data_IF_440986039868
#
_entry.id   IF_440986039868
#
_cell.length_a   1.000
_cell.length_b   1.000
_cell.length_c   1.000
_cell.angle_alpha   90.00
_cell.angle_beta   90.00
_cell.angle_gamma   90.00
#
_symmetry.space_group_name_H-M   'P 1'
#
loop_
_entity.id
_entity.type
_entity.pdbx_description
1 polymer ?
#
# COMPACT_ATOMS: atom_id res chain seq x y z
N UNK A 1 37.57 31.95 3.49
CA UNK A 1 37.95 31.75 2.51
C UNK A 1 39.09 30.76 2.31
N UNK A 2 39.21 29.91 2.28
CA UNK A 2 39.76 28.18 2.62
C UNK A 2 41.34 28.48 1.73
N UNK A 3 42.46 27.85 2.05
CA UNK A 3 43.47 26.94 1.10
C UNK A 3 42.99 26.57 -0.30
N UNK A 4 43.90 27.08 -1.08
CA UNK A 4 44.00 26.88 -2.67
C UNK A 4 43.71 24.95 -2.27
N UNK A 5 43.13 24.27 -3.22
CA UNK A 5 42.82 23.17 -3.56
C UNK A 5 43.59 22.52 -4.34
N UNK A 6 44.33 21.37 -4.11
CA UNK A 6 45.53 20.96 -5.17
C UNK A 6 44.32 19.61 -5.98
N UNK A 7 44.33 20.14 -7.62
CA UNK A 7 43.19 19.54 -8.28
C UNK A 7 44.09 19.19 -9.24
N UNK A 8 43.64 17.42 -9.41
CA UNK A 8 43.84 16.41 -10.73
C UNK A 8 43.13 16.58 -11.69
N UNK A 9 44.18 17.25 -13.10
CA UNK A 9 44.26 17.46 -14.55
C UNK A 9 42.84 16.21 -15.12
N UNK A 10 41.98 16.73 -15.42
CA UNK A 10 41.29 15.58 -16.29
C UNK A 10 39.85 16.02 -16.82
N UNK A 11 39.21 15.41 -17.88
CA UNK A 11 38.39 15.44 -18.80
C UNK A 11 36.96 15.78 -18.00
N UNK A 12 37.12 15.59 -16.88
CA UNK A 12 35.65 16.08 -15.99
C UNK A 12 35.51 16.93 -15.62
N UNK A 13 33.91 17.91 -15.30
CA UNK A 13 33.70 19.30 -15.32
C UNK A 13 34.47 19.95 -14.08
N UNK A 14 34.13 19.20 -12.60
CA UNK A 14 35.38 19.43 -11.39
C UNK A 14 36.84 19.48 -12.00
N UNK A 15 38.07 18.91 -12.48
CA UNK A 15 38.86 19.08 -12.93
C UNK A 15 39.34 19.82 -13.87
N UNK A 16 38.41 20.27 -14.90
CA UNK A 16 38.49 21.11 -15.35
C UNK A 16 38.05 23.35 -15.12
N UNK A 17 37.71 22.87 -14.12
CA UNK A 17 37.03 23.99 -13.47
C UNK A 17 38.72 24.51 -12.60
N UNK A 18 38.84 23.93 -11.40
CA UNK A 18 39.94 23.80 -10.90
C UNK A 18 41.20 23.79 -11.40
N UNK A 19 41.29 23.52 -12.52
CA UNK A 19 42.64 23.59 -13.50
C UNK A 19 43.02 25.18 -13.81
N UNK A 20 41.78 25.55 -14.86
CA UNK A 20 40.94 26.80 -14.96
C UNK A 20 41.68 27.37 -13.80
N UNK A 21 41.01 27.62 -12.70
CA UNK A 21 41.10 28.71 -11.55
C UNK A 21 42.02 28.80 -11.10
N UNK A 22 43.12 27.71 -10.73
CA UNK A 22 44.79 27.59 -10.44
C UNK A 22 45.31 28.18 -11.59
N UNK A 23 45.21 28.09 -12.82
CA UNK A 23 46.67 28.21 -13.77
C UNK A 23 45.89 30.20 -14.13
N UNK A 24 44.81 30.65 -13.83
CA UNK A 24 44.40 32.09 -13.85
C UNK A 24 45.09 32.72 -12.77
N UNK A 25 45.27 32.09 -10.99
CA UNK A 25 45.51 32.62 -10.09
C UNK A 25 47.09 32.49 -9.74
N UNK A 26 47.51 31.79 -11.59
CA UNK A 26 49.39 31.71 -11.24
C UNK A 26 49.78 30.43 -10.11
N UNK A 27 48.93 29.94 -9.82
CA UNK A 27 48.67 28.59 -8.50
C UNK A 27 48.98 27.49 -9.60
N UNK A 28 49.83 27.31 -10.52
CA UNK A 28 49.60 25.85 -11.43
C UNK A 28 50.33 24.67 -11.25
N UNK A 29 51.52 24.75 -9.86
CA UNK A 29 52.29 23.70 -9.57
C UNK A 29 50.94 23.29 -8.42
N UNK A 30 49.80 23.73 -8.29
CA UNK A 30 48.65 22.54 -7.60
C UNK A 30 47.85 21.79 -8.25
N UNK A 31 48.12 21.63 -9.54
CA UNK A 31 47.21 20.76 -10.66
C UNK A 31 48.40 19.69 -11.29
N UNK A 32 47.83 18.55 -10.36
CA UNK A 32 48.49 17.47 -10.32
C UNK A 32 48.12 16.91 -11.87
N UNK A 33 49.04 16.09 -12.30
CA UNK A 33 48.52 15.23 -13.81
C UNK A 33 48.31 13.49 -13.75
N UNK A 34 48.33 13.56 -12.53
CA UNK A 34 48.44 12.14 -11.79
C UNK A 34 47.72 11.98 -10.36
N UNK A 35 47.10 10.73 -10.53
CA UNK A 35 46.42 10.53 -9.00
C UNK A 35 47.48 10.59 -7.88
N UNK A 36 49.22 10.03 -8.08
CA UNK A 36 50.03 9.82 -7.89
C UNK A 36 50.55 11.12 -7.49
N UNK A 37 50.88 12.03 -7.98
CA UNK A 37 51.32 13.44 -8.27
C UNK A 37 50.18 14.32 -7.13
N UNK A 38 49.09 13.44 -7.39
CA UNK A 38 48.15 14.30 -6.44
C UNK A 38 48.20 14.44 -5.07
N UNK A 39 48.52 13.14 -4.69
CA UNK A 39 48.48 12.71 -2.96
C UNK A 39 50.17 13.50 -2.68
N UNK A 40 51.18 13.44 -3.77
CA UNK A 40 52.53 13.97 -3.26
C UNK A 40 52.30 15.70 -2.99
N UNK A 41 51.29 16.66 -3.78
CA UNK A 41 51.30 17.82 -3.94
C UNK A 41 50.30 18.13 -2.62
N UNK A 42 49.29 16.89 -2.51
CA UNK A 42 48.58 17.42 -0.90
C UNK A 42 49.31 17.49 0.30
N UNK A 43 49.80 15.94 0.32
CA UNK A 43 50.74 15.93 1.51
C UNK A 43 52.24 16.50 1.28
N UNK A 44 52.87 17.24 0.10
CA UNK A 44 53.73 18.32 0.65
C UNK A 44 53.43 19.98 1.27
N UNK A 45 51.77 19.79 0.42
CA UNK A 45 50.99 20.96 0.94
C UNK A 45 50.74 21.54 2.34
N UNK A 46 50.35 20.07 2.79
CA UNK A 46 49.80 19.84 4.26
C UNK A 46 51.64 20.29 5.06
N UNK A 47 52.08 19.89 4.38
CA UNK A 47 53.57 19.93 5.84
C UNK A 47 53.92 20.88 5.59
N UNK A 48 54.30 21.51 4.90
CA UNK A 48 54.14 22.78 4.63
C UNK A 48 53.62 24.14 5.27
N UNK A 49 53.94 24.14 6.26
CA UNK A 49 52.92 25.56 7.41
C UNK A 49 53.17 26.61 6.89
N UNK A 50 54.71 26.90 6.81
CA UNK A 50 54.54 28.68 6.32
C UNK A 50 54.22 28.82 4.41
N UNK A 51 54.10 28.08 3.76
CA UNK A 51 54.11 28.23 2.82
C UNK A 51 52.08 28.03 2.67
N UNK A 52 51.47 27.56 3.51
CA UNK A 52 49.94 27.59 3.81
C UNK A 52 50.05 28.91 4.17
N UNK A 53 50.24 29.38 5.18
CA UNK A 53 50.12 30.73 5.99
C UNK A 53 50.61 32.00 4.39
N UNK A 54 51.60 31.98 4.07
CA UNK A 54 51.83 32.62 2.78
C UNK A 54 50.41 32.55 1.64
N UNK A 55 50.31 31.43 1.36
CA UNK A 55 49.35 31.37 0.25
C UNK A 55 47.95 31.70 0.90
N UNK A 56 47.42 31.77 2.19
CA UNK A 56 46.17 32.18 3.28
C UNK A 56 46.15 33.67 3.08
N UNK A 57 47.82 34.60 3.40
CA UNK A 57 47.52 36.12 3.31
C UNK A 57 47.52 35.83 1.86
N UNK A 58 47.85 35.67 0.70
CA UNK A 58 47.62 36.13 -0.54
C UNK A 58 47.03 36.32 -1.12
N UNK A 59 46.05 34.48 -1.35
CA UNK A 59 44.88 34.32 -2.50
C UNK A 59 44.14 35.10 -2.47
N UNK A 60 43.52 36.29 -1.33
CA UNK A 60 42.46 37.14 -1.65
C UNK A 60 43.07 38.35 -2.78
N UNK A 61 43.98 38.31 -2.46
CA UNK A 61 44.72 39.16 -3.37
C UNK A 61 45.08 38.74 -4.57
N UNK A 62 45.79 37.66 -4.79
CA UNK A 62 45.90 37.55 -5.89
C UNK A 62 44.61 36.40 -6.60
N UNK A 63 43.38 36.41 -6.19
CA UNK A 63 42.05 36.51 -6.89
C UNK A 63 41.52 37.33 -7.21
N UNK A 64 41.46 38.42 -6.83
CA UNK A 64 41.11 40.26 -6.87
C UNK A 64 41.80 40.51 -8.16
N UNK A 65 43.39 39.97 -8.36
CA UNK A 65 44.15 40.95 -9.15
C UNK A 65 44.23 40.06 -10.90
N UNK A 66 43.18 38.76 -10.26
CA UNK A 66 43.64 37.84 -11.34
C UNK A 66 42.25 38.36 -12.78
N UNK A 67 42.39 37.39 -13.83
CA UNK A 67 41.35 37.96 -14.90
C UNK A 67 39.99 37.39 -14.37
N UNK A 68 39.84 36.99 -13.38
CA UNK A 68 38.88 35.71 -12.98
C UNK A 68 37.74 36.64 -12.41
N UNK A 69 38.52 37.98 -11.76
CA UNK A 69 37.90 39.33 -11.13
C UNK A 69 37.60 40.31 -11.70
N UNK A 70 37.87 40.20 -13.22
CA UNK A 70 37.67 41.95 -13.65
C UNK A 70 36.48 41.43 -14.57
N UNK A 71 35.22 41.70 -13.94
CA UNK A 71 34.21 41.86 -14.93
C UNK A 71 34.10 42.68 -16.10
N UNK A 72 34.84 43.46 -16.04
CA UNK A 72 34.16 44.56 -17.45
C UNK A 72 35.78 43.77 -18.42
N UNK A 73 36.94 42.93 -18.38
CA UNK A 73 37.46 42.58 -19.24
C UNK A 73 36.95 41.40 -19.88
N UNK A 74 36.58 40.16 -18.84
CA UNK A 74 35.61 39.19 -19.11
C UNK A 74 34.20 39.95 -20.04
N UNK A 75 33.72 40.76 -19.63
CA UNK A 75 32.17 41.34 -20.47
C UNK A 75 32.57 41.67 -21.98
N UNK A 76 33.99 42.48 -22.06
CA UNK A 76 34.84 42.73 -23.13
C UNK A 76 34.89 41.54 -24.19
N UNK A 77 35.28 40.70 -23.20
CA UNK A 77 35.65 39.33 -24.21
C UNK A 77 35.02 38.53 -24.62
N UNK A 78 34.03 38.57 -24.29
CA UNK A 78 32.50 37.83 -24.63
C UNK A 78 31.87 38.40 -25.37
N UNK A 79 32.11 39.95 -25.13
CA UNK A 79 31.17 40.49 -26.85
C UNK A 79 32.06 40.71 -27.71
N UNK A 80 33.52 40.63 -27.50
CA UNK A 80 34.51 40.53 -28.68
C UNK A 80 34.34 39.10 -29.11
N UNK A 81 34.03 37.80 -28.80
CA UNK A 81 34.02 36.38 -29.48
C UNK A 81 32.72 36.42 -29.99
N UNK A 82 31.25 36.73 -29.37
CA UNK A 82 29.83 37.10 -30.16
C UNK A 82 30.43 37.98 -31.17
N UNK A 83 30.80 38.77 -31.48
CA UNK A 83 31.19 39.77 -32.83
C UNK A 83 32.04 38.99 -33.60
N UNK A 84 32.62 38.37 -33.21
CA UNK A 84 33.56 37.41 -34.29
C UNK A 84 32.89 36.57 -34.71
N UNK A 85 32.28 35.38 -34.18
CA UNK A 85 31.08 34.52 -34.48
C UNK A 85 29.94 35.22 -35.13
N UNK A 86 29.38 36.53 -35.16
CA UNK A 86 28.66 37.34 -35.83
C UNK A 86 29.64 37.92 -37.39
N UNK A 87 30.73 37.88 -37.43
CA UNK A 87 31.38 38.18 -38.28
C UNK A 87 31.10 36.81 -39.56
N UNK A 88 32.05 36.04 -38.81
CA UNK A 88 32.14 34.69 -39.43
C UNK A 88 31.25 34.41 -39.76
N UNK A 89 29.60 34.24 -39.39
CA UNK A 89 28.33 33.83 -39.78
C UNK A 89 28.01 34.93 -41.29
N UNK A 90 28.07 35.86 -41.16
CA UNK A 90 27.49 37.22 -41.97
C UNK A 90 28.67 36.76 -43.26
N UNK A 91 29.86 36.00 -43.04
CA UNK A 91 31.18 36.46 -43.89
C UNK A 91 30.66 34.63 -44.58
N UNK A 92 30.37 33.95 -44.27
CA UNK A 92 30.16 32.62 -45.06
C UNK A 92 28.43 32.67 -45.79
N UNK A 93 27.62 33.35 -45.97
CA UNK A 93 26.40 33.88 -46.36
C UNK A 93 25.39 33.28 -46.07
N UNK A 94 25.06 32.96 -44.32
CA UNK A 94 24.57 32.01 -43.37
C UNK A 94 24.28 30.73 -43.73
N UNK A 95 25.35 29.92 -45.37
CA UNK A 95 25.76 28.39 -45.26
C UNK A 95 26.05 27.54 -43.79
N UNK A 96 26.29 28.10 -43.20
CA UNK A 96 26.72 27.70 -42.17
C UNK A 96 25.03 26.73 -41.74
N UNK A 97 24.53 25.38 -42.13
CA UNK A 97 23.79 25.03 -41.22
C UNK A 97 24.16 24.84 -40.16
N UNK A 98 24.12 26.22 -38.99
CA UNK A 98 23.82 25.83 -37.58
C UNK A 98 22.86 24.85 -37.42
N UNK A 99 23.60 23.63 -36.77
CA UNK A 99 22.38 22.89 -36.07
C UNK A 99 21.86 23.55 -34.96
N UNK A 100 21.51 24.48 -34.69
CA UNK A 100 21.14 25.22 -33.68
C UNK A 100 19.86 24.09 -33.01
N UNK A 101 19.79 22.53 -32.26
CA UNK A 101 19.63 22.60 -31.14
C UNK A 101 20.49 23.17 -30.68
N UNK A 102 20.75 24.44 -29.98
CA UNK A 102 20.58 25.35 -28.78
C UNK A 102 19.60 24.67 -28.08
N UNK A 103 19.55 23.08 -27.05
CA UNK A 103 19.09 22.66 -26.52
C UNK A 103 18.10 24.07 -25.59
N UNK A 104 17.30 24.55 -25.67
CA UNK A 104 16.21 25.23 -25.01
C UNK A 104 15.59 24.65 -23.52
N UNK A 105 16.60 24.28 -22.31
CA UNK A 105 16.27 24.02 -21.54
C UNK A 105 15.08 24.68 -20.52
N UNK A 106 14.30 25.01 -21.20
CA UNK A 106 12.73 25.34 -20.41
C UNK A 106 12.20 23.97 -20.47
N UNK A 107 12.35 23.51 -19.70
CA UNK A 107 11.76 22.30 -19.12
C UNK A 107 10.34 22.59 -19.27
N UNK A 108 9.20 22.15 -20.25
CA UNK A 108 8.10 22.26 -20.60
C UNK A 108 7.31 21.74 -19.45
N UNK A 109 6.97 22.24 -18.05
CA UNK A 109 6.33 21.50 -16.77
C UNK A 109 5.28 20.83 -17.55
N UNK A 110 4.40 21.40 -18.15
CA UNK A 110 3.03 20.65 -18.87
C UNK A 110 3.63 19.31 -19.51
N UNK A 111 4.16 19.69 -20.84
CA UNK A 111 4.93 18.33 -21.25
C UNK A 111 5.01 17.31 -20.59
N UNK A 112 6.16 17.62 -19.30
CA UNK A 112 6.85 16.53 -18.86
C UNK A 112 5.94 15.84 -17.89
N UNK A 113 5.15 17.15 -17.23
CA UNK A 113 3.92 16.35 -16.09
C UNK A 113 2.86 15.19 -17.05
N UNK A 114 2.59 15.39 -18.32
CA UNK A 114 1.60 14.22 -19.37
C UNK A 114 2.93 13.45 -19.66
N UNK A 115 4.37 13.44 -19.80
CA UNK A 115 4.63 12.70 -20.12
C UNK A 115 4.84 11.48 -18.72
N UNK A 116 5.16 12.43 -17.44
CA UNK A 116 5.13 11.50 -16.28
C UNK A 116 4.04 10.76 -15.88
N UNK A 117 2.59 11.55 -16.04
CA UNK A 117 1.35 10.87 -16.11
C UNK A 117 1.08 9.78 -17.07
N UNK A 118 1.56 10.06 -18.21
CA UNK A 118 1.62 8.81 -19.01
C UNK A 118 2.26 7.64 -18.72
N UNK A 119 3.80 7.37 -18.28
CA UNK A 119 4.44 6.54 -17.79
C UNK A 119 4.19 6.16 -16.04
N UNK A 120 3.16 7.02 -15.32
CA UNK A 120 2.57 6.62 -14.32
C UNK A 120 1.56 5.12 -14.41
N UNK A 121 0.80 5.86 -15.51
CA UNK A 121 -0.67 5.25 -15.79
C UNK A 121 -0.01 3.88 -16.68
N UNK A 122 0.92 3.74 -17.24
CA UNK A 122 1.60 2.28 -17.66
C UNK A 122 2.02 1.54 -16.82
N UNK A 123 2.28 1.85 -15.84
CA UNK A 123 2.69 1.22 -13.86
C UNK A 123 4.42 1.43 -14.50
N UNK A 124 4.91 1.95 -14.76
CA UNK A 124 6.30 2.93 -14.96
C UNK A 124 7.28 3.62 -14.03
N UNK A 125 6.83 3.30 -12.78
CA UNK A 125 6.86 4.31 -11.24
C UNK A 125 8.07 5.22 -11.53
N UNK A 126 9.28 3.97 -11.85
CA UNK A 126 10.64 4.05 -11.35
C UNK A 126 10.57 5.85 -12.62
N UNK A 127 10.31 5.37 -13.66
CA UNK A 127 10.34 6.56 -14.86
C UNK A 127 9.59 7.58 -14.63
N UNK A 128 8.23 7.70 -14.52
CA UNK A 128 7.45 8.57 -13.75
C UNK A 128 8.07 9.54 -12.79
N UNK A 129 8.58 8.88 -11.41
CA UNK A 129 9.29 9.15 -10.40
C UNK A 129 10.85 10.08 -10.35
N UNK A 130 11.34 9.48 -11.66
CA UNK A 130 12.55 10.85 -12.05
C UNK A 130 11.97 12.12 -13.22
N UNK A 131 11.06 11.84 -14.07
CA UNK A 131 10.28 13.04 -14.73
C UNK A 131 9.95 14.01 -13.65
N UNK A 132 9.06 13.23 -12.43
CA UNK A 132 8.51 14.12 -11.31
C UNK A 132 9.31 14.94 -10.55
N UNK A 133 10.68 14.06 -10.17
CA UNK A 133 12.09 15.09 -9.58
C UNK A 133 12.64 16.31 -10.53
N UNK A 134 12.74 15.83 -11.47
CA UNK A 134 13.20 16.89 -12.66
C UNK A 134 12.45 17.78 -12.39
N UNK A 135 10.96 17.72 -12.67
CA UNK A 135 10.33 18.70 -12.65
C UNK A 135 10.33 19.86 -11.17
N UNK A 136 10.27 18.93 -9.96
CA UNK A 136 10.53 19.92 -8.56
C UNK A 136 12.14 20.23 -8.62
N UNK A 137 13.31 19.97 -9.56
CA UNK A 137 14.77 20.81 -9.58
C UNK A 137 14.42 22.21 -9.97
N UNK A 138 13.20 21.85 -11.45
CA UNK A 138 12.77 23.45 -11.97
C UNK A 138 12.30 24.26 -10.62
N UNK A 139 11.25 23.73 -10.67
CA UNK A 139 10.11 24.31 -9.55
C UNK A 139 10.14 23.16 -8.23
N UNK A 140 10.35 23.83 -7.35
CA UNK A 140 9.88 22.88 -5.94
C UNK A 140 8.92 23.38 -5.49
N UNK A 141 8.42 23.68 -5.72
CA UNK A 141 6.78 24.35 -4.94
C UNK A 141 5.30 24.25 -6.45
N UNK A 142 6.22 23.07 -7.37
CA UNK A 142 5.09 22.27 -7.96
C UNK A 142 4.09 21.06 -7.38
N UNK A 143 2.62 21.98 -7.57
CA UNK A 143 1.92 21.44 -6.63
C UNK A 143 1.52 19.84 -7.21
N UNK A 144 1.35 19.72 -8.43
CA UNK A 144 0.97 18.38 -9.25
C UNK A 144 1.88 17.87 -8.86
N UNK A 145 3.52 18.02 -9.46
CA UNK A 145 4.29 16.86 -9.56
C UNK A 145 5.26 16.44 -7.78
N UNK A 146 4.55 17.49 -6.69
CA UNK A 146 4.35 16.82 -5.35
C UNK A 146 3.45 16.00 -4.83
N UNK A 147 2.16 16.16 -5.48
CA UNK A 147 1.04 15.47 -5.75
C UNK A 147 0.98 13.86 -6.24
N UNK A 148 1.60 13.59 -7.66
CA UNK A 148 1.56 12.31 -7.94
C UNK A 148 2.84 11.87 -7.84
N UNK A 149 3.65 12.42 -7.37
CA UNK A 149 4.93 11.82 -5.99
C UNK A 149 4.26 10.96 -5.13
N UNK A 150 3.71 11.77 -4.83
CA UNK A 150 2.86 11.46 -3.12
C UNK A 150 2.17 10.18 -3.50
N UNK A 151 1.18 10.34 -4.73
CA UNK A 151 0.26 9.14 -4.94
C UNK A 151 1.37 7.71 -5.58
N UNK A 152 2.45 7.72 -6.05
CA UNK A 152 3.25 6.75 -6.55
C UNK A 152 3.53 6.35 -5.18
N UNK A 153 4.17 7.09 -4.36
CA UNK A 153 4.46 6.79 -3.04
C UNK A 153 3.87 6.05 -2.27
N UNK A 154 2.39 6.45 -2.51
CA UNK A 154 1.28 5.47 -1.67
C UNK A 154 0.82 4.31 -2.66
N UNK A 155 0.95 3.88 -4.04
CA UNK A 155 0.42 3.02 -4.61
C UNK A 155 2.07 1.86 -4.32
N UNK A 156 3.31 2.44 -4.26
CA UNK A 156 4.49 1.67 -3.28
C UNK A 156 4.62 1.64 -1.95
N UNK A 157 3.64 1.40 -0.86
CA UNK A 157 3.52 0.97 0.21
C UNK A 157 4.13 2.27 1.20
N UNK A 158 4.38 3.45 0.47
CA UNK A 158 5.22 4.48 1.76
C UNK A 158 4.23 5.45 1.49
N UNK A 159 3.28 4.89 2.78
CA UNK A 159 2.73 5.51 3.16
C UNK A 159 2.72 7.06 3.47
N UNK A 160 3.64 7.17 4.83
CA UNK A 160 4.09 8.14 5.39
C UNK A 160 4.77 9.12 4.64
N UNK A 161 5.45 9.23 3.46
CA UNK A 161 5.94 9.83 2.48
C UNK A 161 4.70 9.88 1.16
N UNK A 162 4.26 9.44 1.36
CA UNK A 162 2.68 9.80 0.40
C UNK A 162 2.21 11.34 1.47
N UNK A 163 1.96 10.86 2.34
CA UNK A 163 0.81 11.79 3.21
C UNK A 163 1.97 13.11 3.17
N UNK A 164 3.14 13.42 3.19
CA UNK A 164 4.47 14.57 3.98
C UNK A 164 4.48 15.26 2.16
N UNK A 165 4.17 14.39 1.32
CA UNK A 165 4.38 15.01 -0.56
C UNK A 165 3.14 15.87 -0.66
N UNK A 166 2.07 14.60 -0.41
CA UNK A 166 0.98 15.59 -0.86
C UNK A 166 0.23 16.68 0.24
N UNK A 167 0.54 16.40 1.47
CA UNK A 167 0.37 17.56 2.44
C UNK A 167 1.33 19.42 1.99
N UNK A 168 2.51 19.17 1.25
CA UNK A 168 2.76 20.23 0.37
C UNK A 168 2.27 20.70 -0.77
N UNK A 169 2.00 19.69 -1.46
CA UNK A 169 0.65 20.15 -2.68
C UNK A 169 -0.69 20.98 -1.95
N UNK A 170 -1.19 20.04 -0.88
CA UNK A 170 -2.37 21.13 -0.52
C UNK A 170 -2.21 22.07 -0.34
N UNK A 171 -0.92 22.84 0.37
CA UNK A 171 -0.23 23.74 1.38
C UNK A 171 -0.01 24.98 0.24
N UNK A 172 0.49 24.77 -0.80
CA UNK A 172 0.95 24.97 -2.35
C UNK A 172 -0.88 25.56 -2.79
N UNK A 173 -1.38 24.41 -3.20
CA UNK A 173 -2.93 24.54 -3.44
C UNK A 173 -3.63 23.95 -2.99
N UNK A 174 -4.70 24.63 -1.89
CA UNK A 174 -5.42 24.08 -0.99
C UNK A 174 -6.57 24.00 -1.62
N UNK A 175 -7.79 24.30 -2.79
CA UNK A 175 -8.86 23.69 -3.48
C UNK A 175 -8.92 23.28 -4.62
N UNK A 176 -7.57 22.13 -4.53
CA UNK A 176 -7.69 20.75 -5.59
C UNK A 176 -7.72 19.93 -4.51
N UNK A 177 -9.23 19.35 -4.78
CA UNK A 177 -10.23 18.21 -3.90
C UNK A 177 -9.32 16.92 -4.29
N UNK A 178 -8.81 16.69 -5.58
CA UNK A 178 -7.94 15.20 -5.68
C UNK A 178 -7.10 15.20 -4.59
N UNK A 179 -6.18 16.39 -3.78
CA UNK A 179 -5.38 16.42 -3.44
C UNK A 179 -5.92 15.26 -1.69
N UNK A 180 -6.75 16.45 -1.38
CA UNK A 180 -7.73 15.61 -0.05
C UNK A 180 -8.14 14.23 -0.32
N UNK A 181 -8.80 13.99 -1.32
CA UNK A 181 -8.96 12.59 -1.46
C UNK A 181 -8.01 11.65 -1.15
N UNK A 182 -6.51 11.87 -2.15
CA UNK A 182 -5.42 10.73 -2.09
C UNK A 182 -4.68 11.40 -0.55
N UNK A 183 -4.59 12.02 -0.27
CA UNK A 183 -3.92 12.34 0.86
C UNK A 183 -4.73 11.13 2.23
N UNK A 184 -6.22 11.54 2.10
CA UNK A 184 -6.94 10.46 2.78
C UNK A 184 -6.85 9.37 2.79
N UNK A 185 -7.06 8.38 1.41
CA UNK A 185 -6.03 7.10 1.20
C UNK A 185 -5.24 6.61 1.24
N UNK A 186 -4.30 8.12 2.14
CA UNK A 186 -2.52 7.76 2.25
C UNK A 186 -2.91 7.48 3.40
N UNK A 187 -3.22 8.25 4.51
CA UNK A 187 -3.32 8.64 5.93
C UNK A 187 -4.78 7.12 6.02
N UNK A 188 -5.44 6.54 5.70
CA UNK A 188 -6.39 5.15 5.92
C UNK A 188 -5.25 4.26 6.00
N UNK A 189 -4.15 4.21 5.22
CA UNK A 189 -3.59 2.97 5.15
C UNK A 189 -2.13 3.23 6.32
N UNK A 190 -2.04 4.67 6.78
CA UNK A 190 -1.23 4.63 8.43
C UNK A 190 -1.80 4.12 9.00
N UNK A 191 -3.12 3.83 8.98
CA UNK A 191 -4.18 3.35 10.01
C UNK A 191 -4.29 4.74 11.04
N UNK A 192 -4.29 5.76 10.07
CA UNK A 192 -4.57 7.52 10.71
C UNK A 192 -6.21 7.79 10.06
N UNK A 193 -6.93 7.06 10.65
CA UNK A 193 -8.28 6.92 10.10
C UNK A 193 -9.92 8.59 10.34
N UNK A 194 -9.02 8.78 11.07
CA UNK A 194 -9.99 9.56 11.60
C UNK A 194 -9.49 11.39 10.66
N UNK A 195 -8.12 11.02 10.57
CA UNK A 195 -7.30 12.59 9.76
C UNK A 195 -7.96 12.11 8.31
N UNK A 196 -7.73 10.77 7.87
CA UNK A 196 -8.32 10.68 6.62
C UNK A 196 -9.89 10.77 6.22
N UNK A 197 -10.69 10.80 7.67
CA UNK A 197 -12.24 11.23 7.22
C UNK A 197 -12.17 12.53 6.97
N UNK A 198 -11.02 13.39 7.96
CA UNK A 198 -11.48 15.23 7.70
C UNK A 198 -10.67 15.64 6.28
N UNK A 199 -9.77 14.83 5.46
CA UNK A 199 -9.21 14.94 4.88
C UNK A 199 -10.43 14.75 3.50
N UNK A 200 -11.28 13.41 3.40
CA UNK A 200 -12.29 13.24 2.38
C UNK A 200 -13.57 14.26 2.91
N UNK A 201 -13.88 14.78 3.71
CA UNK A 201 -14.81 16.02 3.88
C UNK A 201 -14.61 17.00 3.39
N UNK A 202 -13.13 17.29 3.44
CA UNK A 202 -12.66 18.69 2.98
C UNK A 202 -12.92 18.37 1.32
N UNK A 203 -12.56 17.40 1.01
CA UNK A 203 -12.66 16.75 -1.11
C UNK A 203 -14.19 16.76 -1.03
N UNK A 204 -15.09 16.76 -0.29
CA UNK A 204 -16.36 16.92 -0.50
C UNK A 204 -16.81 18.00 -0.31
N UNK A 205 -16.47 18.95 0.39
CA UNK A 205 -16.46 20.04 0.41
C UNK A 205 -16.16 20.93 -0.62
N UNK A 206 -15.06 21.05 -0.96
CA UNK A 206 -14.66 21.77 -2.14
C UNK A 206 -15.18 21.44 -3.32
N UNK A 207 -15.53 19.99 -3.67
CA UNK A 207 -16.01 19.11 -5.21
C UNK A 207 -17.34 18.54 -4.73
N UNK A 208 -18.67 19.12 -4.28
CA UNK A 208 -20.12 17.92 -4.23
C UNK A 208 -19.90 17.10 -5.32
N UNK A 209 -19.64 16.99 -6.07
CA UNK A 209 -19.73 16.26 -7.44
C UNK A 209 -18.57 15.08 -8.01
N UNK A 210 -18.18 14.88 -6.52
CA UNK A 210 -17.10 14.00 -6.76
C UNK A 210 -17.32 12.60 -5.97
N UNK A 211 -17.30 11.75 -6.99
CA UNK A 211 -18.33 10.24 -6.47
C UNK A 211 -17.04 9.28 -5.77
N UNK A 212 -15.71 9.43 -6.20
CA UNK A 212 -14.84 8.37 -5.27
C UNK A 212 -14.30 9.07 -3.89
N UNK A 213 -14.78 10.83 -4.00
CA UNK A 213 -14.74 10.79 -2.66
C UNK A 213 -15.35 10.72 -1.40
N UNK A 214 -16.78 10.79 -2.02
CA UNK A 214 -17.64 10.12 -1.14
C UNK A 214 -17.57 8.43 -0.79
N UNK A 215 -17.37 7.89 -1.99
CA UNK A 215 -16.80 6.37 -1.66
C UNK A 215 -15.53 6.08 -0.59
N UNK A 216 -14.82 7.03 -0.68
CA UNK A 216 -13.76 6.70 0.31
C UNK A 216 -14.14 7.12 1.37
N UNK A 217 -15.01 8.39 1.94
CA UNK A 217 -15.27 8.73 2.90
C UNK A 217 -16.27 7.43 3.92
N UNK A 218 -17.09 7.25 3.00
CA UNK A 218 -17.82 5.47 3.60
C UNK A 218 -17.27 4.60 3.86
N UNK A 219 -16.23 4.31 3.21
CA UNK A 219 -15.22 3.30 3.64
C UNK A 219 -14.59 3.59 4.81
N UNK A 220 -13.75 4.93 5.07
CA UNK A 220 -13.63 5.65 6.51
C UNK A 220 -14.87 5.32 7.41
N UNK A 221 -15.56 5.75 7.29
CA UNK A 221 -16.46 5.61 8.53
C UNK A 221 -16.97 4.47 8.34
N UNK A 222 -17.15 3.55 7.66
CA UNK A 222 -17.65 1.73 7.63
C UNK A 222 -16.57 1.54 8.83
N UNK A 223 -15.32 1.69 8.65
CA UNK A 223 -13.83 1.61 9.39
C UNK A 223 -14.49 1.41 10.78
N UNK A 224 -15.20 2.85 11.35
CA UNK A 224 -14.90 3.40 12.44
C UNK A 224 -16.02 2.65 13.05
N UNK A 225 -17.02 2.12 12.98
CA UNK A 225 -18.58 1.43 13.25
C UNK A 225 -19.63 2.29 12.69
N UNK A 226 -19.20 3.37 11.76
CA UNK A 226 -20.75 4.53 11.58
C UNK A 226 -21.59 4.14 10.55
N UNK A 227 -22.14 3.31 10.36
CA UNK A 227 -22.25 2.31 9.60
C UNK A 227 -23.72 3.46 8.73
N UNK A 228 -24.44 4.00 9.37
CA UNK A 228 -25.16 4.63 8.96
C UNK A 228 -24.40 5.45 7.98
N UNK A 229 -23.78 6.51 8.37
CA UNK A 229 -23.46 7.75 7.95
C UNK A 229 -22.56 7.15 6.24
N UNK A 230 -22.06 5.71 6.55
CA UNK A 230 -21.24 5.16 5.56
C UNK A 230 -22.23 5.10 4.69
N UNK A 231 -23.57 4.66 4.10
CA UNK A 231 -24.48 4.05 3.71
C UNK A 231 -24.98 5.58 3.22
N UNK A 232 -24.98 6.79 3.78
CA UNK A 232 -25.31 8.18 3.30
C UNK A 232 -23.93 8.20 2.32
N UNK A 233 -22.86 8.48 2.82
CA UNK A 233 -22.03 8.92 1.75
C UNK A 233 -21.93 7.74 0.38
N UNK A 234 -22.18 6.38 0.50
CA UNK A 234 -22.41 5.87 -0.64
C UNK A 234 -23.76 6.13 -1.37
N UNK A 235 -24.75 6.16 -0.86
CA UNK A 235 -25.84 6.59 -1.83
C UNK A 235 -25.68 7.88 -2.03
N UNK A 236 -25.05 8.82 -1.76
CA UNK A 236 -24.41 10.19 -2.80
C UNK A 236 -23.73 9.95 -3.38
N UNK A 237 -22.31 8.55 -3.59
CA UNK A 237 -21.72 8.54 -4.28
C UNK A 237 -22.47 7.97 -5.51
N UNK A 238 -23.31 7.13 -5.64
CA UNK A 238 -24.18 6.55 -6.34
C UNK A 238 -25.28 7.69 -7.22
N UNK A 239 -25.91 8.48 -7.05
CA UNK A 239 -26.24 9.07 -6.71
C UNK A 239 -25.67 10.20 -8.10
N UNK A 240 -24.48 10.16 -7.58
CA UNK A 240 -23.32 11.39 -9.04
C UNK A 240 -23.12 10.48 -9.65
N UNK A 241 -22.74 9.21 -9.56
CA UNK A 241 -22.51 8.32 -10.65
C UNK A 241 -23.49 6.92 -10.35
N UNK A 242 -24.58 7.12 -11.37
CA UNK A 242 -25.52 5.67 -11.59
C UNK A 242 -24.53 4.84 -12.10
N UNK A 243 -23.47 4.54 -12.67
CA UNK A 243 -22.53 3.32 -13.19
C UNK A 243 -21.40 3.14 -12.54
N UNK A 244 -21.59 3.38 -10.75
CA UNK A 244 -20.17 2.89 -10.17
C UNK A 244 -20.43 2.19 -9.17
N UNK A 245 -20.02 0.85 -9.55
CA UNK A 245 -20.37 -0.54 -9.07
C UNK A 245 -20.04 -0.94 -8.20
N UNK A 246 -18.61 -0.21 -7.89
CA UNK A 246 -17.74 -0.30 -6.37
C UNK A 246 -18.88 0.31 -5.49
N UNK A 247 -19.07 1.46 -5.82
CA UNK A 247 -20.39 1.90 -4.81
C UNK A 247 -21.44 1.08 -4.56
N UNK A 248 -21.91 1.03 -5.06
CA UNK A 248 -23.01 0.14 -4.80
C UNK A 248 -22.64 -1.59 -4.02
N UNK A 249 -21.68 -2.30 -4.22
CA UNK A 249 -21.49 -3.10 -3.55
C UNK A 249 -20.83 -2.67 -2.62
N UNK A 250 -20.02 -1.48 -1.79
CA UNK A 250 -20.01 -0.87 -0.66
C UNK A 250 -20.59 -0.57 -0.26
N UNK A 251 -21.75 -0.09 -0.82
CA UNK A 251 -23.48 0.25 -0.33
C UNK A 251 -24.04 -0.69 0.35
N UNK A 252 -24.20 -1.92 -0.41
CA UNK A 252 -24.50 -3.67 -0.02
C UNK A 252 -24.03 -4.17 1.13
N UNK A 253 -22.50 -4.06 1.18
CA UNK A 253 -22.19 -4.70 2.65
C UNK A 253 -22.07 -3.80 3.75
N UNK A 254 -22.50 -2.44 3.30
CA UNK A 254 -23.02 -1.87 4.66
C UNK A 254 -24.58 -1.50 5.24
N UNK A 255 -25.47 -1.85 4.19
CA UNK A 255 -26.60 -2.04 4.03
C UNK A 255 -26.84 -3.43 5.25
N UNK A 256 -25.96 -4.37 4.78
CA UNK A 256 -26.09 -5.84 5.34
C UNK A 256 -26.02 -5.67 6.75
N UNK A 257 -24.82 -4.58 7.14
CA UNK A 257 -24.51 -4.80 8.35
C UNK A 257 -25.23 -4.14 9.39
N UNK A 258 -26.06 -3.21 8.46
CA UNK A 258 -26.99 -2.79 9.91
C UNK A 258 -28.30 -3.44 9.66
N UNK A 259 -28.56 -4.79 8.99
CA UNK A 259 -29.82 -5.72 8.90
C UNK A 259 -30.87 -4.73 8.26
N UNK A 260 -30.54 -4.01 6.82
CA UNK A 260 -31.16 -3.30 6.12
C UNK A 260 -31.24 -4.28 4.56
N UNK A 261 -31.39 -5.69 4.73
CA UNK A 261 -31.49 -7.03 4.19
C UNK A 261 -31.91 -6.44 2.49
N UNK A 262 -32.96 -6.20 2.07
CA UNK A 262 -33.18 -6.13 1.21
C UNK A 262 -32.98 -4.77 0.29
N UNK A 263 -32.53 -3.67 0.96
CA UNK A 263 -31.98 -2.72 0.64
C UNK A 263 -30.13 -3.31 -0.24
N UNK A 264 -29.31 -4.01 0.77
CA UNK A 264 -28.51 -4.88 0.68
C UNK A 264 -28.22 -5.33 -0.31
N UNK A 265 -29.50 -5.78 -0.96
CA UNK A 265 -29.75 -7.19 -2.65
C UNK A 265 -29.64 -6.13 -3.36
N UNK A 266 -30.68 -5.23 -2.94
CA UNK A 266 -31.04 -4.59 -4.42
C UNK A 266 -29.65 -3.78 -4.73
N UNK A 267 -29.23 -3.43 -3.85
CA UNK A 267 -27.74 -2.56 -3.69
C UNK A 267 -26.60 -3.65 -4.97
N UNK A 268 -26.75 -5.02 -4.26
CA UNK A 268 -25.55 -5.92 -5.09
C UNK A 268 -25.95 -6.21 -6.70
N UNK A 269 -27.78 -6.17 -6.68
CA UNK A 269 -28.02 -6.22 -8.01
C UNK A 269 -27.56 -5.08 -8.76
N UNK A 270 -27.97 -4.10 -8.44
CA UNK A 270 -27.38 -2.79 -9.17
C UNK A 270 -25.88 -2.98 -9.68
N UNK A 271 -24.96 -3.30 -8.44
CA UNK A 271 -23.52 -3.35 -9.41
C UNK A 271 -23.42 -4.56 -9.94
N UNK A 272 -24.38 -5.76 -10.40
CA UNK A 272 -23.62 -6.89 -11.01
C UNK A 272 -24.46 -6.46 -12.34
N UNK A 273 -25.73 -5.44 -12.68
CA UNK A 273 -25.73 -4.73 -13.45
C UNK A 273 -25.49 -4.31 -14.31
N UNK A 274 -24.24 -2.70 -13.31
CA UNK A 274 -23.36 -2.11 -14.24
C UNK A 274 -22.30 -3.48 -14.10
N UNK A 275 -22.09 -4.17 -14.00
CA UNK A 275 -20.58 -4.74 -14.06
C UNK A 275 -21.00 -6.80 -14.30
N UNK A 276 -21.45 -7.27 -14.90
CA UNK A 276 -21.79 -8.41 -14.47
C UNK A 276 -20.41 -9.39 -14.53
N UNK A 277 -18.77 -8.84 -14.61
CA UNK A 277 -17.70 -9.70 -14.40
C UNK A 277 -17.45 -9.56 -12.67
N UNK A 278 -18.29 -8.75 -11.89
CA UNK A 278 -17.67 -8.20 -10.48
C UNK A 278 -17.95 -9.26 -9.56
N UNK A 279 -17.30 -10.74 -9.55
CA UNK A 279 -17.07 -11.63 -8.64
C UNK A 279 -17.51 -11.14 -7.43
N UNK A 280 -16.94 -10.03 -6.13
CA UNK A 280 -17.17 -10.05 -5.27
C UNK A 280 -18.62 -9.67 -4.64
N UNK A 281 -18.89 -8.63 -5.76
CA UNK A 281 -20.57 -8.32 -5.55
C UNK A 281 -21.57 -9.84 -5.67
N UNK A 282 -21.26 -10.74 -6.70
CA UNK A 282 -21.64 -12.03 -6.39
C UNK A 282 -21.31 -12.88 -5.07
N UNK A 283 -20.29 -13.03 -4.89
CA UNK A 283 -19.85 -13.32 -3.51
C UNK A 283 -20.95 -12.67 -2.09
N UNK A 284 -20.57 -11.66 -1.97
CA UNK A 284 -21.25 -10.50 -1.45
C UNK A 284 -22.87 -10.74 -1.22
N UNK A 285 -23.78 -10.88 -2.32
CA UNK A 285 -24.91 -11.22 -2.73
C UNK A 285 -24.91 -13.15 -2.18
N UNK A 286 -24.65 -13.52 -2.47
CA UNK A 286 -24.55 -14.77 -2.14
C UNK A 286 -24.68 -15.12 -0.73
N UNK A 287 -23.28 -14.35 0.17
CA UNK A 287 -23.37 -14.40 1.61
C UNK A 287 -24.61 -13.95 2.41
N UNK A 288 -25.55 -12.70 1.66
CA UNK A 288 -26.72 -12.31 2.27
C UNK A 288 -28.05 -12.80 1.99
N UNK A 289 -27.71 -13.81 0.83
CA UNK A 289 -28.53 -14.30 0.64
C UNK A 289 -29.10 -15.74 1.54
N UNK A 290 -27.65 -16.36 1.76
CA UNK A 290 -27.51 -17.99 2.78
C UNK A 290 -27.90 -17.50 3.95
N UNK A 291 -27.91 -15.81 4.69
CA UNK A 291 -28.78 -15.51 5.77
C UNK A 291 -30.23 -15.70 5.87
N UNK A 292 -30.87 -15.25 4.53
CA UNK A 292 -32.21 -15.93 4.27
C UNK A 292 -32.46 -17.18 4.27
N UNK A 293 -31.70 -18.17 4.13
CA UNK A 293 -31.74 -19.35 4.35
C UNK A 293 -32.46 -19.63 2.83
N UNK A 294 -31.96 -18.92 2.04
CA UNK A 294 -32.19 -19.29 0.39
C UNK A 294 -30.80 -19.83 -0.31
N UNK A 295 -30.91 -21.53 -0.04
CA UNK A 295 -29.63 -22.17 0.04
C UNK A 295 -29.32 -22.27 -1.67
N UNK A 296 -29.96 -22.50 -2.22
CA UNK A 296 -30.17 -22.44 -3.71
C UNK A 296 -29.77 -21.49 -4.79
N UNK A 297 -30.17 -20.22 -4.31
CA UNK A 297 -29.71 -19.16 -4.78
C UNK A 297 -28.43 -18.35 -4.08
N UNK A 298 -27.91 -18.60 -3.27
CA UNK A 298 -26.80 -18.52 -2.48
C UNK A 298 -25.83 -19.17 -3.40
N UNK A 299 -26.12 -20.31 -3.99
CA UNK A 299 -25.29 -21.71 -4.32
C UNK A 299 -24.91 -20.56 -5.81
N UNK A 300 -26.01 -20.69 -6.24
CA UNK A 300 -25.78 -19.66 -7.53
C UNK A 300 -24.82 -18.39 -7.54
N UNK A 301 -25.18 -17.70 -6.74
CA UNK A 301 -24.07 -16.84 -6.88
C UNK A 301 -22.45 -16.95 -6.27
N UNK A 302 -22.40 -17.74 -5.47
CA UNK A 302 -21.25 -18.39 -5.35
C UNK A 302 -20.46 -18.64 -6.71
N UNK A 303 -21.15 -19.68 -7.33
CA UNK A 303 -20.69 -20.17 -8.68
C UNK A 303 -20.65 -19.59 -9.53
N UNK A 304 -21.17 -18.24 -9.79
CA UNK A 304 -21.18 -17.29 -10.80
C UNK A 304 -19.23 -16.71 -10.27
N UNK A 305 -19.31 -16.05 -8.97
CA UNK A 305 -18.04 -15.83 -8.28
C UNK A 305 -16.98 -16.87 -8.55
N UNK A 306 -17.06 -17.60 -8.65
CA UNK A 306 -15.98 -18.36 -9.08
C UNK A 306 -15.82 -19.07 -10.20
N UNK A 307 -16.91 -18.57 -11.11
CA UNK A 307 -16.80 -18.63 -12.92
C UNK A 307 -15.98 -17.80 -12.87
N UNK A 308 -16.59 -16.22 -12.56
CA UNK A 308 -15.58 -15.22 -12.92
C UNK A 308 -14.05 -15.34 -12.16
N UNK A 309 -13.74 -15.38 -10.87
CA UNK A 309 -12.58 -15.45 -10.98
C UNK A 309 -12.54 -17.02 -9.95
N UNK A 310 -11.81 -17.57 -10.48
CA UNK A 310 -11.69 -19.19 -10.06
C UNK A 310 -10.46 -19.66 -8.99
N UNK A 311 -9.83 -18.23 -8.86
CA UNK A 311 -8.79 -18.29 -7.34
C UNK A 311 -9.55 -17.59 -6.45
N UNK A 312 -10.75 -17.69 -6.27
CA UNK A 312 -11.61 -17.29 -5.08
C UNK A 312 -11.67 -18.37 -3.86
N UNK A 313 -10.85 -18.15 -3.00
CA UNK A 313 -10.98 -19.11 -2.37
C UNK A 313 -11.78 -19.11 -1.00
N UNK A 314 -12.29 -17.79 -0.45
CA UNK A 314 -13.90 -17.88 0.57
C UNK A 314 -14.77 -18.18 -0.15
N UNK A 315 -15.01 -18.10 -1.52
CA UNK A 315 -16.19 -18.10 -2.14
C UNK A 315 -16.45 -19.59 -1.97
N UNK A 316 -15.44 -20.50 -2.38
CA UNK A 316 -15.50 -22.46 -2.50
C UNK A 316 -15.65 -22.45 -1.03
N UNK A 317 -14.96 -22.22 -0.32
CA UNK A 317 -15.22 -22.33 1.41
C UNK A 317 -16.37 -22.28 1.60
N UNK A 318 -17.35 -20.75 1.06
CA UNK A 318 -18.86 -20.38 1.61
C UNK A 318 -19.58 -21.10 0.81
N UNK A 319 -19.26 -21.49 -0.32
CA UNK A 319 -20.02 -22.57 -1.30
C UNK A 319 -20.67 -24.25 -0.66
N UNK A 320 -19.05 -24.79 -0.31
CA UNK A 320 -18.84 -25.92 0.61
C UNK A 320 -19.77 -26.10 1.79
N UNK A 321 -19.95 -24.78 2.09
CA UNK A 321 -21.00 -24.24 3.85
C UNK A 321 -22.22 -24.74 3.28
N UNK A 322 -22.88 -23.59 2.56
CA UNK A 322 -24.26 -24.06 1.41
C UNK A 322 -24.37 -25.25 1.13
N UNK A 323 -23.53 -26.24 0.51
CA UNK A 323 -23.09 -27.49 0.29
C UNK A 323 -23.51 -28.67 1.29
N UNK A 324 -23.08 -28.18 2.65
CA UNK A 324 -23.40 -29.27 3.79
C UNK A 324 -24.76 -28.84 4.17
N UNK A 325 -25.43 -27.52 4.36
CA UNK A 325 -26.72 -27.49 4.73
C UNK A 325 -27.67 -28.06 3.97
N UNK A 326 -27.53 -28.32 2.52
CA UNK A 326 -28.29 -29.09 1.77
C UNK A 326 -27.95 -30.40 1.99
N UNK A 327 -27.06 -30.60 2.51
CA UNK A 327 -26.90 -32.54 2.79
C UNK A 327 -25.88 -32.73 1.86
N UNK A 328 -25.32 -32.07 0.77
CA UNK A 328 -24.29 -32.08 -0.11
C UNK A 328 -23.00 -32.40 0.52
N UNK A 329 -22.38 -33.89 1.35
CA UNK A 329 -21.62 -34.09 1.56
C UNK A 329 -20.20 -33.79 1.00
N UNK A 330 -20.22 -34.67 -0.50
CA UNK A 330 -19.46 -34.82 -1.28
C UNK A 330 -18.35 -33.60 -1.53
N UNK A 331 -19.90 -32.50 -2.02
CA UNK A 331 -19.98 -31.27 -2.92
C UNK A 331 -19.16 -30.10 -1.90
N UNK A 332 -19.31 -30.46 -0.81
CA UNK A 332 -18.71 -29.85 0.53
C UNK A 332 -17.06 -30.11 0.49
N UNK A 333 -16.99 -31.00 0.36
CA UNK A 333 -15.42 -31.71 0.60
C UNK A 333 -14.86 -30.85 -0.47
N UNK A 334 -15.56 -31.71 -1.44
CA UNK A 334 -14.67 -31.08 -2.86
C UNK A 334 -14.59 -29.42 -2.91
N UNK A 335 -15.46 -28.55 -2.01
CA UNK A 335 -15.14 -27.25 -2.09
C UNK A 335 -14.42 -26.74 -1.25
N UNK A 336 -13.55 -27.54 0.08
CA UNK A 336 -13.48 -26.57 0.84
C UNK A 336 -11.83 -27.63 0.59
N UNK A 337 -11.32 -28.79 -0.42
CA UNK A 337 -10.16 -28.95 -0.95
C UNK A 337 -9.80 -28.10 -2.17
N UNK A 338 -10.74 -27.42 -2.47
CA UNK A 338 -10.49 -26.33 -3.43
C UNK A 338 -9.86 -25.07 -3.08
N UNK A 339 -10.66 -24.60 -1.58
CA UNK A 339 -10.24 -23.62 -1.55
C UNK A 339 -8.87 -23.63 -0.60
N UNK A 340 -8.95 -24.92 0.32
CA UNK A 340 -6.73 -24.84 0.50
C UNK A 340 -6.01 -24.94 -0.38
N UNK A 341 -6.32 -25.57 -2.04
CA UNK A 341 -5.42 -25.49 -2.96
C UNK A 341 -5.05 -24.44 -3.43
N UNK A 342 -6.20 -23.31 -3.38
CA UNK A 342 -6.26 -21.67 -4.10
C UNK A 342 -5.42 -21.07 -2.43
N UNK A 343 -5.52 -21.41 -1.50
CA UNK A 343 -5.28 -20.80 -0.41
C UNK A 343 -4.82 -21.71 0.83
N UNK A 344 -3.18 -22.11 0.62
CA UNK A 344 -2.83 -23.56 1.49
C UNK A 344 -2.89 -22.73 2.72
N UNK A 345 -3.31 -21.61 3.55
CA UNK A 345 -3.16 -21.30 4.83
C UNK A 345 -5.00 -20.68 5.83
N UNK A 346 -5.41 -20.99 4.86
CA UNK A 346 -7.04 -20.99 4.49
C UNK A 346 -7.45 -21.77 6.24
N UNK A 347 -7.52 -21.20 7.02
CA UNK A 347 -7.58 -22.04 8.65
C UNK A 347 -9.48 -22.16 8.69
N UNK A 348 -10.34 -21.46 8.07
CA UNK A 348 -11.43 -21.72 8.57
C UNK A 348 -12.03 -22.96 7.04
N UNK A 349 -11.21 -23.27 6.20
CA UNK A 349 -11.58 -24.03 5.12
C UNK A 349 -11.01 -25.53 5.45
N UNK A 350 -10.35 -25.34 6.35
CA UNK A 350 -9.39 -26.57 6.80
C UNK A 350 -10.47 -27.17 7.98
N UNK A 351 -10.78 -26.20 8.83
CA UNK A 351 -11.62 -26.96 10.17
C UNK A 351 -13.14 -27.15 9.41
N UNK A 352 -13.55 -26.76 8.27
CA UNK A 352 -15.04 -26.80 7.53
C UNK A 352 -14.61 -28.80 6.61
N UNK A 353 -13.66 -28.67 6.73
CA UNK A 353 -12.76 -29.99 5.96
C UNK A 353 -13.33 -30.84 7.00
N UNK A 354 -12.60 -30.50 8.19
CA UNK A 354 -12.36 -31.49 9.29
C UNK A 354 -14.17 -31.71 10.21
N UNK A 355 -14.45 -31.14 9.89
CA UNK A 355 -15.90 -30.99 10.37
C UNK A 355 -16.60 -32.58 9.19
N UNK A 356 -16.19 -32.39 8.14
CA UNK A 356 -17.07 -32.90 7.19
C UNK A 356 -16.22 -34.68 7.04
N UNK A 357 -15.15 -34.34 7.42
CA UNK A 357 -14.47 -35.79 7.46
C UNK A 357 -15.10 -36.34 9.12
N UNK A 358 -14.97 -35.62 10.13
CA UNK A 358 -15.62 -36.31 11.30
C UNK A 358 -16.95 -36.99 11.23
N UNK A 359 -17.85 -36.07 10.52
CA UNK A 359 -19.20 -36.51 10.42
C UNK A 359 -19.42 -37.93 9.21
N UNK A 360 -18.13 -38.18 8.33
CA UNK A 360 -18.19 -39.21 7.60
C UNK A 360 -17.59 -40.52 8.33
N UNK A 361 -16.98 -40.05 10.17
CA UNK A 361 -16.65 -41.42 10.92
C UNK A 361 -15.15 -41.77 10.18
N UNK A 362 -14.40 -40.23 9.80
CA UNK A 362 -12.96 -40.33 9.40
C UNK A 362 -12.06 -39.29 9.90
N UNK A 363 -12.34 -39.94 11.58
CA UNK A 363 -11.68 -39.20 12.73
C UNK A 363 -10.06 -38.87 12.39
N UNK A 364 -9.52 -39.87 11.63
CA UNK A 364 -8.16 -39.39 12.16
C UNK A 364 -7.43 -38.66 11.01
N UNK A 365 -8.17 -38.14 9.72
CA UNK A 365 -8.25 -37.49 8.49
C UNK A 365 -8.54 -35.77 9.09
N UNK A 366 -9.73 -36.21 9.96
CA UNK A 366 -10.41 -34.67 10.77
C UNK A 366 -9.71 -34.00 11.78
N UNK A 367 -8.72 -35.19 12.45
CA UNK A 367 -7.57 -34.52 13.67
C UNK A 367 -6.25 -34.05 12.58
N UNK A 368 -5.85 -34.74 11.56
CA UNK A 368 -4.96 -33.30 10.11
C UNK A 368 -5.60 -32.43 10.13
N UNK A 369 -7.16 -32.16 9.94
CA UNK A 369 -7.11 -30.75 9.46
C UNK A 369 -7.17 -29.80 10.39
N UNK A 370 -7.90 -30.31 11.62
CA UNK A 370 -7.95 -29.48 12.73
C UNK A 370 -6.49 -29.10 12.85
N UNK A 371 -5.48 -30.12 13.23
CA UNK A 371 -4.01 -29.28 13.44
C UNK A 371 -3.82 -28.87 12.75
N UNK A 372 -3.57 -28.63 11.16
CA UNK A 372 -3.61 -27.37 10.04
C UNK A 372 -4.07 -26.52 10.36
N UNK A 373 -5.79 -26.00 10.68
CA UNK A 373 -6.69 -25.25 10.97
C UNK A 373 -5.63 -24.50 12.51
N UNK A 374 -5.49 -24.95 13.07
CA UNK A 374 -4.64 -24.59 14.38
C UNK A 374 -3.46 -23.87 14.33
N UNK A 375 -2.54 -24.74 12.75
CA UNK A 375 -1.20 -23.87 13.07
C UNK A 375 -1.15 -22.47 12.11
N UNK A 376 -2.44 -22.52 11.36
CA UNK A 376 -2.53 -20.97 10.26
C UNK A 376 -3.79 -20.38 11.17
N UNK A 377 -4.26 -20.55 11.92
CA UNK A 377 -4.77 -19.61 12.97
C UNK A 377 -4.65 -19.55 14.03
N UNK A 378 -3.64 -18.48 15.43
CA UNK A 378 -3.43 -18.50 16.71
C UNK A 378 -4.74 -18.18 17.05
N UNK A 379 -5.26 -18.82 18.44
CA UNK A 379 -6.53 -18.61 19.31
C UNK A 379 -7.58 -18.68 18.36
N UNK A 380 -7.52 -20.34 17.82
CA UNK A 380 -8.74 -20.73 17.07
C UNK A 380 -9.61 -21.85 18.02
N UNK A 381 -10.26 -21.02 18.61
CA UNK A 381 -11.18 -21.59 19.89
C UNK A 381 -11.92 -22.78 19.27
N UNK A 382 -12.84 -22.61 18.16
CA UNK A 382 -13.58 -23.61 17.66
C UNK A 382 -12.73 -24.90 17.06
N UNK A 383 -11.90 -24.55 16.49
CA UNK A 383 -11.23 -25.97 15.88
C UNK A 383 -9.89 -26.82 17.07
N UNK A 384 -10.15 -25.97 18.22
CA UNK A 384 -9.72 -26.88 19.36
C UNK A 384 -10.71 -27.48 19.79
N UNK A 385 -12.24 -27.14 20.16
CA UNK A 385 -13.37 -27.38 20.33
C UNK A 385 -13.67 -28.96 19.24
N UNK A 386 -13.51 -28.41 18.09
CA UNK A 386 -13.48 -29.89 16.97
C UNK A 386 -13.06 -31.19 17.41
N UNK A 387 -11.68 -30.49 17.32
CA UNK A 387 -10.13 -31.78 17.81
C UNK A 387 -10.77 -32.50 19.01
N UNK A 388 -10.83 -31.98 20.10
CA UNK A 388 -11.31 -32.23 21.48
C UNK A 388 -12.77 -33.51 20.48
N UNK A 389 -13.50 -32.56 20.06
CA UNK A 389 -14.42 -33.49 19.45
C UNK A 389 -14.14 -34.99 18.77
N UNK A 390 -13.25 -34.82 17.83
CA UNK A 390 -12.86 -36.06 17.33
C UNK A 390 -11.85 -37.07 18.13
N UNK A 391 -11.23 -36.67 18.58
CA UNK A 391 -10.43 -37.34 19.84
C UNK A 391 -11.45 -37.95 20.74
N UNK A 392 -12.65 -37.67 21.80
CA UNK A 392 -13.49 -38.08 22.27
C UNK A 392 -14.44 -39.49 21.44
N UNK A 393 -14.94 -38.71 20.03
CA UNK A 393 -14.83 -40.15 18.74
C UNK A 393 -14.33 -41.65 18.94
N UNK A 394 -12.75 -41.38 19.40
CA UNK A 394 -12.04 -42.06 19.36
C UNK A 394 -11.53 -42.72 20.88
N UNK A 395 -12.40 -42.27 21.90
CA UNK A 395 -12.16 -42.98 23.41
C UNK A 395 -10.98 -41.88 23.92
N UNK A 396 -9.70 -41.06 22.97
CA UNK A 396 -8.99 -40.34 23.43
C UNK A 396 -9.54 -39.37 24.07
N UNK A 397 -10.12 -39.50 25.90
CA UNK A 397 -10.67 -39.07 26.98
C UNK A 397 -10.05 -37.69 27.31
N UNK A 398 -9.06 -38.28 27.91
CA UNK A 398 -7.73 -37.12 28.30
C UNK A 398 -7.34 -36.19 27.32
N UNK A 399 -6.64 -36.67 26.47
CA UNK A 399 -6.78 -35.25 25.07
C UNK A 399 -7.28 -34.64 24.20
N UNK A 400 -9.33 -35.26 24.46
CA UNK A 400 -10.01 -34.21 24.50
C UNK A 400 -10.44 -33.47 25.34
N UNK A 401 -10.15 -33.76 26.49
CA UNK A 401 -10.54 -32.47 27.64
C UNK A 401 -9.40 -31.40 27.70
N UNK A 402 -7.90 -31.84 27.27
CA UNK A 402 -7.20 -30.81 27.23
C UNK A 402 -7.22 -30.09 26.12
N UNK A 403 -8.07 -30.40 25.02
CA UNK A 403 -8.34 -29.31 23.60
C UNK A 403 -9.38 -28.57 24.09
N UNK A 404 -10.96 -29.28 24.59
CA UNK A 404 -11.54 -28.41 25.61
C UNK A 404 -11.34 -27.17 26.17
N UNK A 405 -10.19 -27.77 27.23
CA UNK A 405 -9.79 -26.57 28.07
C UNK A 405 -9.65 -25.32 27.56
N UNK A 406 -8.18 -25.75 26.54
CA UNK A 406 -7.46 -24.42 25.36
C UNK A 406 -8.69 -24.05 24.65
N UNK A 407 -10.11 -24.82 23.99
CA UNK A 407 -11.09 -23.77 23.59
C UNK A 407 -11.55 -22.85 24.63
N UNK A 408 -11.90 -23.42 25.75
CA UNK A 408 -12.35 -22.67 26.86
C UNK A 408 -11.59 -21.19 27.38
N UNK A 409 -9.96 -21.89 27.56
CA UNK A 409 -9.35 -20.78 27.97
C UNK A 409 -9.18 -19.59 27.20
N UNK A 410 -9.49 -19.84 25.44
CA UNK A 410 -9.13 -18.66 24.78
C UNK A 410 -10.56 -18.07 24.10
N UNK A 411 -11.92 -18.63 24.47
CA UNK A 411 -13.33 -18.75 24.81
C UNK A 411 -13.77 -18.75 25.87
N UNK A 412 -13.72 -17.64 26.90
CA UNK A 412 -14.63 -18.24 27.99
C UNK A 412 -15.97 -18.43 28.03
N UNK A 413 -16.95 -17.90 27.35
CA UNK A 413 -18.47 -17.89 27.20
C UNK A 413 -18.10 -18.71 25.89
N UNK A 414 -17.42 -19.81 25.69
CA UNK A 414 -18.14 -20.96 24.64
C UNK A 414 -18.79 -21.88 25.61
N UNK A 415 -19.97 -22.04 25.35
CA UNK A 415 -21.27 -23.22 26.07
C UNK A 415 -20.61 -24.20 25.62
N UNK A 416 -20.85 -24.39 24.19
CA UNK A 416 -20.35 -25.76 24.15
C UNK A 416 -18.77 -26.50 23.93
N UNK A 417 -17.94 -25.62 24.26
CA UNK A 417 -17.07 -26.20 24.21
C UNK A 417 -16.70 -26.62 26.34
N UNK A 418 -17.43 -25.46 26.91
CA UNK A 418 -17.47 -26.13 28.55
C UNK A 418 -18.14 -27.01 28.80
N UNK A 419 -19.32 -27.12 27.98
CA UNK A 419 -20.13 -28.25 28.29
C UNK A 419 -19.78 -29.67 27.82
N UNK A 420 -18.85 -29.79 26.45
CA UNK A 420 -18.24 -30.84 25.98
C UNK A 420 -16.91 -31.22 26.84
N UNK A 421 -16.04 -30.33 27.78
CA UNK A 421 -15.39 -30.53 28.51
C UNK A 421 -15.96 -31.32 29.76
N UNK A 422 -16.89 -30.87 30.40
CA UNK A 422 -17.79 -31.58 31.35
C UNK A 422 -17.85 -33.05 31.57
N UNK A 423 -18.83 -32.95 30.60
CA UNK A 423 -19.16 -34.16 29.77
C UNK A 423 -17.94 -35.01 29.48
N UNK A 424 -16.66 -34.98 28.81
CA UNK A 424 -15.69 -35.82 28.72
C UNK A 424 -15.19 -36.29 30.36
N UNK A 425 -15.16 -34.96 31.11
CA UNK A 425 -14.50 -35.32 32.63
C UNK A 425 -14.97 -36.06 33.05
N UNK A 426 -16.75 -36.06 33.37
CA UNK A 426 -17.25 -37.01 33.95
C UNK A 426 -17.27 -38.41 33.84
N UNK A 427 -16.95 -38.85 32.04
CA UNK A 427 -16.43 -40.13 32.13
C UNK A 427 -15.17 -40.46 31.61
N UNK A 428 -14.01 -39.69 31.73
CA UNK A 428 -12.58 -39.93 31.50
C UNK A 428 -11.96 -39.25 32.69
N UNK A 429 -12.14 -38.97 33.44
CA UNK A 429 -11.24 -37.86 34.14
C UNK A 429 -10.66 -38.33 35.83
N UNK A 430 -11.50 -39.57 36.25
CA UNK A 430 -11.20 -40.07 37.68
C UNK A 430 -11.16 -39.26 38.75
N UNK A 431 -11.83 -38.07 38.76
CA UNK A 431 -12.39 -36.66 39.55
C UNK A 431 -13.39 -37.15 40.27
N UNK A 432 -13.34 -36.59 41.93
CA UNK A 432 -14.48 -37.31 42.53
C UNK A 432 -15.57 -36.16 42.13
N UNK A 433 -16.86 -37.07 42.42
CA UNK A 433 -18.20 -36.90 42.63
C UNK A 433 -18.40 -35.20 42.91
N UNK A 434 -17.77 -35.05 43.90
CA UNK A 434 -18.01 -33.83 44.81
C UNK A 434 -17.02 -32.34 43.36
N UNK A 435 -16.09 -32.79 43.34
CA UNK A 435 -14.80 -32.04 42.53
C UNK A 435 -16.46 -31.86 41.02
N UNK A 436 -16.45 -32.91 40.45
CA UNK A 436 -17.45 -32.89 39.00
C UNK A 436 -18.84 -31.91 39.00
N UNK A 437 -19.25 -32.06 40.28
CA UNK A 437 -19.99 -31.37 40.64
C UNK A 437 -19.95 -29.71 40.93
N UNK A 438 -18.98 -29.43 41.68
CA UNK A 438 -18.56 -28.27 41.66
C UNK A 438 -18.02 -27.53 39.87
N UNK A 439 -17.66 -27.91 39.04
CA UNK A 439 -17.47 -27.56 37.90
C UNK A 439 -18.56 -27.36 37.33
N UNK A 440 -19.53 -28.05 37.11
CA UNK A 440 -21.16 -27.77 36.64
C UNK A 440 -21.83 -26.76 37.73
N UNK A 441 -21.25 -26.66 39.08
CA UNK A 441 -21.78 -25.57 39.66
C UNK A 441 -21.42 -24.23 38.90
N UNK A 442 -20.40 -24.01 38.63
CA UNK A 442 -19.16 -23.22 38.33
C UNK A 442 -19.54 -23.02 36.19
N UNK A 443 -19.71 -23.79 35.75
CA UNK A 443 -20.52 -23.61 34.57
C UNK A 443 -21.92 -22.86 34.25
N UNK A 444 -22.97 -23.08 35.29
CA UNK A 444 -24.24 -23.08 35.20
C UNK A 444 -23.93 -21.49 35.48
N UNK A 445 -23.01 -21.26 36.49
CA UNK A 445 -22.73 -19.57 36.94
C UNK A 445 -22.14 -18.78 36.08
N UNK A 446 -21.57 -18.92 35.04
CA UNK A 446 -21.25 -18.57 33.85
C UNK A 446 -22.01 -18.26 32.24
N UNK A 447 -23.08 -19.13 32.37
CA UNK A 447 -23.64 -19.75 31.14
C UNK A 447 -25.01 -19.57 31.14
N UNK A 448 -25.57 -19.27 32.58
CA UNK A 448 -26.74 -18.86 32.46
C UNK A 448 -27.34 -17.70 32.78
#
# INVERSE_FOLDING_TARGET
MGVPVVTLRGDRHVSSVGSSILTQIGLTDLIADTEYDYIAKAVRLANDTGRLMGLRASLRHQMQMSPLCNASAFAQSVEAAYREMWRKFNSENGKVKLETQIPNFQVNIEKELNQGVALHQAGEFDKAKEIYKKILQVDPNQPDALHLLGVIAHQTGKNDEAVSLIARAIQINPQNPLYYSNIGAALKNCGRVDEAIVSYKKAVEINPNYPEAYSNLGNALKHQGKIDEAVVCYKRAVEINPNYAEAYNNMGNALKTCGRIEESLAAYNKAIEINPKYAEAYYNMGGTVKMLNRLEESLECYKKAVEINPNYAEAYNNMGVVYKFMGKSEESVECYKKAIEINPKHAEAYNNLGIAMNNQGRAGEAIDCYSKAMAHKENYAEAHNNMGYAMNDQGRLREAAEYYRKAVEMKPDYNQAHSNLLFTLQYGSGHSPEWLFEQHRLWHEKHA
#
